data_IF_070854252817
#
_entry.id   IF_070854252817
#
_cell.length_a   1.000
_cell.length_b   1.000
_cell.length_c   1.000
_cell.angle_alpha   90.00
_cell.angle_beta   90.00
_cell.angle_gamma   90.00
#
_symmetry.space_group_name_H-M   'P 1'
#
loop_
_entity.id
_entity.type
_entity.pdbx_description
1 polymer ?
#
# COMPACT_ATOMS: atom_id res chain seq x y z
N UNK A 1 -13.64 -12.50 3.64
CA UNK A 1 -12.51 -12.38 2.94
C UNK A 1 -12.51 -13.01 1.35
N UNK A 2 -14.13 -13.80 1.77
CA UNK A 2 -14.03 -14.91 0.46
C UNK A 2 -15.45 -14.62 -0.29
N UNK A 3 -15.87 -13.78 -1.13
CA UNK A 3 -17.19 -13.04 -1.89
C UNK A 3 -16.28 -13.40 -3.21
N UNK A 4 -15.27 -13.60 -4.25
CA UNK A 4 -15.09 -14.13 -5.24
C UNK A 4 -13.39 -14.71 -4.65
N UNK A 5 -13.95 -16.41 -5.21
CA UNK A 5 -12.87 -17.57 -5.79
C UNK A 5 -12.16 -17.63 -6.75
N UNK A 6 -12.13 -16.53 -7.74
CA UNK A 6 -11.74 -16.61 -8.79
C UNK A 6 -10.61 -15.16 -8.93
N UNK A 7 -10.68 -14.65 -8.12
CA UNK A 7 -10.08 -13.20 -7.83
C UNK A 7 -10.51 -12.19 -8.79
N UNK A 8 -9.65 -11.20 -9.18
CA UNK A 8 -9.58 -10.44 -10.05
C UNK A 8 -9.14 -10.88 -11.62
N UNK A 9 -10.27 -10.06 -12.11
CA UNK A 9 -9.87 -10.06 -13.91
C UNK A 9 -8.38 -9.59 -14.12
N UNK A 10 -7.88 -10.37 -14.62
CA UNK A 10 -6.17 -10.00 -15.45
C UNK A 10 -6.12 -8.52 -15.31
N UNK A 11 -6.98 -7.90 -16.25
CA UNK A 11 -6.98 -6.65 -17.20
C UNK A 11 -6.74 -5.36 -15.41
N UNK A 12 -7.69 -5.77 -15.10
CA UNK A 12 -7.88 -5.07 -13.24
C UNK A 12 -6.79 -5.15 -12.66
N UNK A 13 -6.17 -6.42 -12.45
CA UNK A 13 -5.05 -6.45 -11.91
C UNK A 13 -4.08 -5.91 -12.88
N UNK A 14 -3.98 -5.55 -13.48
CA UNK A 14 -2.68 -4.14 -14.28
C UNK A 14 -3.08 -3.12 -14.10
N UNK A 15 -4.10 -2.76 -13.91
CA UNK A 15 -4.65 -1.59 -13.82
C UNK A 15 -4.82 -1.00 -12.29
N UNK A 16 -5.19 -1.75 -11.41
CA UNK A 16 -4.91 -1.02 -10.41
C UNK A 16 -3.65 -1.61 -9.81
N UNK A 17 -2.47 -2.46 -10.16
CA UNK A 17 -0.95 -2.41 -9.84
C UNK A 17 -0.44 -0.86 -10.38
N UNK A 18 -0.84 -0.91 -11.40
CA UNK A 18 -0.12 0.80 -12.38
C UNK A 18 -0.18 1.71 -11.37
N UNK A 19 -1.71 1.61 -11.29
CA UNK A 19 -2.05 2.72 -10.46
C UNK A 19 -1.76 2.62 -8.46
N UNK A 20 -1.29 1.70 -8.07
CA UNK A 20 -1.05 1.39 -6.89
C UNK A 20 0.64 2.01 -6.90
N UNK A 21 1.27 1.41 -8.01
CA UNK A 21 2.69 1.62 -7.91
C UNK A 21 3.46 3.47 -8.57
N UNK A 22 2.08 4.11 -9.19
CA UNK A 22 2.43 5.60 -9.21
C UNK A 22 2.11 6.26 -8.32
N UNK A 23 0.77 5.66 -7.42
CA UNK A 23 0.63 6.50 -6.25
C UNK A 23 1.94 6.20 -5.34
N UNK A 24 2.47 5.07 -4.94
CA UNK A 24 3.57 4.82 -4.16
C UNK A 24 4.80 6.05 -4.65
N UNK A 25 5.14 5.84 -5.92
CA UNK A 25 5.90 6.73 -6.69
C UNK A 25 5.79 8.28 -6.47
N UNK A 26 4.87 8.64 -6.22
CA UNK A 26 4.35 9.81 -5.33
C UNK A 26 4.84 10.07 -4.27
N UNK A 27 4.41 9.31 -3.49
CA UNK A 27 4.68 9.04 -1.62
C UNK A 27 5.94 9.41 -1.60
N UNK A 28 7.09 8.40 -2.51
CA UNK A 28 8.32 8.28 -2.22
C UNK A 28 9.12 9.18 -3.03
N UNK A 29 8.82 10.10 -3.91
CA UNK A 29 9.30 11.35 -4.24
C UNK A 29 9.26 12.59 -3.45
N UNK A 30 8.29 12.48 -2.21
CA UNK A 30 8.06 13.46 -0.91
C UNK A 30 8.94 13.29 -0.22
N UNK A 31 9.64 12.07 0.07
CA UNK A 31 10.21 11.17 1.11
C UNK A 31 8.63 10.72 2.26
N UNK A 32 7.96 10.18 1.86
CA UNK A 32 7.13 9.37 2.69
C UNK A 32 7.02 7.80 2.08
N UNK A 33 6.98 7.02 3.21
CA UNK A 33 7.11 5.47 3.27
C UNK A 33 5.38 5.66 3.82
N UNK A 34 4.99 4.59 2.71
CA UNK A 34 3.12 4.50 3.12
C UNK A 34 3.02 3.32 4.92
N UNK A 35 4.23 2.52 4.76
CA UNK A 35 4.63 1.37 5.53
C UNK A 35 3.11 0.09 5.76
N UNK A 36 2.33 0.55 5.18
CA UNK A 36 0.84 -0.47 5.61
C UNK A 36 0.38 -0.51 4.49
N UNK A 37 0.63 -1.04 2.84
CA UNK A 37 -0.14 -1.21 1.74
C UNK A 37 -0.40 -2.87 1.77
N UNK A 38 -1.55 -2.80 2.05
CA UNK A 38 -2.59 -4.03 2.12
C UNK A 38 -4.28 -3.70 1.60
N UNK A 39 -4.94 -4.46 0.45
CA UNK A 39 -6.23 -4.50 0.69
C UNK A 39 -7.05 -3.29 1.23
N UNK A 40 -7.26 -3.53 2.68
CA UNK A 40 -7.86 -2.55 3.27
C UNK A 40 -7.49 -1.29 3.12
N UNK A 41 -6.19 -1.08 2.71
CA UNK A 41 -5.83 0.32 2.29
C UNK A 41 -6.15 1.30 1.37
N UNK A 42 -6.25 0.05 0.12
CA UNK A 42 -6.61 -0.12 -1.14
C UNK A 42 -8.23 0.54 -1.48
N UNK A 43 -8.29 1.62 -1.81
CA UNK A 43 -9.85 2.58 -1.98
C UNK A 43 -9.85 2.22 -3.10
N UNK A 44 -11.08 1.68 -3.91
CA UNK A 44 -11.45 1.67 -5.74
C UNK A 44 -12.93 2.52 -5.83
N UNK A 45 -12.86 3.34 -5.82
CA UNK A 45 -13.84 4.18 -7.00
C UNK A 45 -14.74 3.31 -7.56
N UNK A 46 -16.43 3.91 -7.83
CA UNK A 46 -17.15 3.14 -9.20
C UNK A 46 -16.79 3.81 -10.32
N UNK A 47 -15.31 4.57 -10.49
CA UNK A 47 -14.92 4.67 -11.38
C UNK A 47 -13.72 4.18 -11.99
N UNK A 48 -13.32 3.42 -11.28
CA UNK A 48 -12.06 2.35 -11.04
C UNK A 48 -10.88 3.28 -10.46
N UNK A 49 -10.69 4.10 -9.92
CA UNK A 49 -9.52 4.44 -9.25
C UNK A 49 -9.38 4.06 -8.06
N UNK A 50 -7.51 3.64 -7.74
CA UNK A 50 -7.42 3.21 -6.75
C UNK A 50 -6.55 4.25 -6.01
N UNK A 51 -7.00 4.94 -4.95
CA UNK A 51 -6.43 5.66 -3.99
C UNK A 51 -6.08 4.74 -2.53
N UNK A 52 -4.64 5.43 -2.26
CA UNK A 52 -3.95 4.37 -1.22
C UNK A 52 -4.53 5.68 -0.07
N UNK A 53 -5.10 4.85 1.06
CA UNK A 53 -5.57 5.10 1.96
C UNK A 53 -4.47 5.08 3.60
N UNK A 54 -4.53 5.56 4.58
CA UNK A 54 -4.75 5.40 6.23
C UNK A 54 -2.88 5.31 5.84
N UNK A 55 -2.67 6.61 6.17
CA UNK A 55 -0.72 6.98 6.56
C UNK A 55 -1.13 7.40 7.97
N UNK A 56 -1.56 6.52 8.75
CA UNK A 56 -1.32 6.87 10.49
C UNK A 56 -0.15 6.11 10.49
N UNK A 57 0.76 5.42 9.59
CA UNK A 57 2.16 4.75 9.86
C UNK A 57 3.10 5.18 8.92
N UNK A 58 2.37 6.46 8.22
CA UNK A 58 3.53 6.91 7.24
C UNK A 58 5.16 7.99 8.15
N UNK A 59 5.63 7.86 7.26
CA UNK A 59 6.97 7.57 8.20
C UNK A 59 7.94 8.82 6.87
N UNK A 60 8.70 10.17 7.20
CA UNK A 60 9.51 11.27 6.40
C UNK A 60 10.63 9.93 6.15
N UNK A 61 11.23 10.02 5.59
CA UNK A 61 12.77 8.86 4.78
C UNK A 61 13.68 9.89 5.45
N UNK A 62 14.05 10.76 6.46
CA UNK A 62 15.10 11.42 6.90
C UNK A 62 15.17 11.31 8.05
N UNK A 63 14.61 10.52 9.17
CA UNK A 63 14.79 10.43 10.54
C UNK A 63 15.54 9.23 10.87
N UNK A 64 16.92 9.08 11.65
CA UNK A 64 17.32 8.49 11.94
C UNK A 64 16.62 7.71 13.47
N UNK A 65 15.34 6.90 13.06
CA UNK A 65 15.09 6.63 14.27
C UNK A 65 15.77 5.27 14.84
N UNK A 66 16.14 5.03 15.58
CA UNK A 66 16.58 4.31 16.47
C UNK A 66 15.59 3.15 16.37
N UNK A 67 16.00 1.79 16.78
CA UNK A 67 14.81 1.03 16.25
C UNK A 67 13.75 0.73 15.94
N UNK A 68 13.49 0.57 14.84
CA UNK A 68 12.39 -0.02 13.57
C UNK A 68 11.58 -1.22 14.22
N UNK A 69 10.64 -0.88 15.36
CA UNK A 69 9.55 -2.12 15.77
C UNK A 69 9.06 -2.89 15.36
N UNK A 70 9.29 -4.18 15.09
CA UNK A 70 8.47 -5.03 13.91
C UNK A 70 7.12 -5.02 14.22
N UNK A 71 6.76 -4.54 15.37
CA UNK A 71 5.18 -4.79 15.41
C UNK A 71 4.27 -3.77 14.98
N UNK A 72 4.71 -3.31 13.85
CA UNK A 72 3.58 -1.97 13.28
C UNK A 72 3.64 -2.15 11.80
N UNK A 73 3.15 -3.40 11.36
CA UNK A 73 2.58 -3.51 9.63
C UNK A 73 1.81 -5.14 10.03
N UNK A 74 0.71 -5.21 8.83
CA UNK A 74 0.23 -6.10 8.98
C UNK A 74 1.42 -7.42 8.33
N UNK A 75 1.24 -8.12 9.22
CA UNK A 75 2.09 -9.29 9.33
C UNK A 75 2.31 -10.08 7.81
N UNK A 76 1.51 -9.90 6.93
CA UNK A 76 1.49 -10.60 5.86
C UNK A 76 1.81 -9.84 4.75
N UNK A 77 1.93 -8.36 4.66
CA UNK A 77 2.20 -7.51 3.93
C UNK A 77 4.22 -7.52 4.43
N UNK A 78 4.61 -7.62 5.44
CA UNK A 78 5.70 -7.04 5.84
C UNK A 78 7.19 -7.52 4.41
N UNK A 79 7.89 -6.69 4.49
CA UNK A 79 9.29 -7.67 3.60
C UNK A 79 10.36 -8.40 4.62
N UNK A 80 10.97 -9.31 4.06
CA UNK A 80 11.90 -9.80 4.99
C UNK A 80 12.94 -9.06 5.22
N UNK A 81 13.51 -9.51 6.56
CA UNK A 81 14.44 -8.79 7.34
C UNK A 81 15.60 -9.13 7.41
#
# INVERSE_FOLDING_TARGET
MERHPGGLNRHNVRLYMFQLLRGLAYCHRRRVLHRDVKPQNLLISSHGELKLADFGLARAKSVPSHTYSHEVVTLWYRPPG
#
